data_IF_834610363918
#
_entry.id   IF_834610363918
#
_cell.length_a   1.000
_cell.length_b   1.000
_cell.length_c   1.000
_cell.angle_alpha   90.00
_cell.angle_beta   90.00
_cell.angle_gamma   90.00
#
_symmetry.space_group_name_H-M   'P 1'
#
loop_
_entity.id
_entity.type
_entity.pdbx_description
1 polymer ?
#
# COMPACT_ATOMS: atom_id res chain seq x y z
N UNK A 1 -8.85 -1.42 -21.97
CA UNK A 1 -8.47 -1.57 -23.13
C UNK A 1 -8.11 -0.62 -24.17
N UNK A 2 -9.71 0.27 -24.72
CA UNK A 2 -9.48 0.96 -25.52
C UNK A 2 -8.24 1.86 -25.53
N UNK A 3 -7.84 2.69 -24.35
CA UNK A 3 -6.82 3.81 -24.21
C UNK A 3 -5.75 3.25 -24.69
N UNK A 4 -5.22 2.28 -23.89
CA UNK A 4 -3.94 1.83 -25.14
C UNK A 4 -3.79 1.48 -26.58
N UNK A 5 -4.55 0.81 -26.76
CA UNK A 5 -4.84 0.71 -28.13
C UNK A 5 -4.72 1.81 -29.17
N UNK A 6 -5.52 3.08 -28.03
CA UNK A 6 -5.48 4.18 -29.28
C UNK A 6 -4.11 4.88 -29.62
N UNK A 7 -3.22 4.64 -27.92
CA UNK A 7 -1.66 5.34 -27.77
C UNK A 7 -0.85 4.57 -28.62
N UNK A 8 -1.53 3.14 -28.64
CA UNK A 8 -0.58 2.28 -29.64
C UNK A 8 -0.67 2.65 -30.91
N UNK A 9 -1.77 2.72 -31.72
CA UNK A 9 -1.93 2.78 -32.95
C UNK A 9 -1.59 4.59 -33.36
N UNK A 10 -1.86 5.37 -32.56
CA UNK A 10 -1.62 6.71 -32.57
C UNK A 10 0.34 7.04 -32.84
N UNK A 11 0.34 6.78 -32.05
CA UNK A 11 2.38 6.66 -31.89
C UNK A 11 2.58 6.23 -33.41
N UNK A 12 2.18 5.03 -34.08
CA UNK A 12 2.87 4.68 -34.91
C UNK A 12 2.30 5.68 -36.33
N UNK A 13 0.31 6.12 -36.21
CA UNK A 13 0.09 6.89 -37.21
C UNK A 13 0.59 8.22 -37.05
N UNK A 14 0.90 9.23 -36.15
CA UNK A 14 1.61 10.16 -36.29
C UNK A 14 3.22 10.23 -36.95
N UNK A 15 3.71 8.96 -36.03
CA UNK A 15 5.06 8.63 -36.98
C UNK A 15 5.45 8.57 -38.34
N UNK A 16 4.36 7.81 -38.94
CA UNK A 16 4.09 7.51 -40.14
C UNK A 16 4.03 8.69 -41.06
N UNK A 17 3.05 9.70 -40.90
CA UNK A 17 2.63 10.60 -41.22
C UNK A 17 3.70 11.78 -41.22
N UNK A 18 4.46 12.09 -39.78
CA UNK A 18 5.26 12.70 -39.37
C UNK A 18 6.82 12.22 -39.23
N UNK A 19 7.58 11.91 -40.11
CA UNK A 19 8.80 11.19 -39.26
C UNK A 19 9.90 11.91 -38.95
N UNK A 20 9.78 13.43 -39.37
CA UNK A 20 10.70 14.44 -38.32
C UNK A 20 10.25 14.51 -36.51
N UNK A 21 9.35 14.11 -36.34
CA UNK A 21 8.79 14.18 -35.05
C UNK A 21 9.88 13.64 -34.35
N UNK A 22 10.18 13.69 -32.94
CA UNK A 22 11.58 12.81 -31.83
C UNK A 22 9.92 12.26 -31.16
N UNK A 23 9.06 11.11 -32.05
CA UNK A 23 8.51 10.48 -31.53
C UNK A 23 8.92 9.01 -31.19
N UNK A 24 8.70 7.86 -30.38
CA UNK A 24 8.75 6.54 -30.78
C UNK A 24 8.08 6.40 -30.83
N UNK A 25 7.83 5.70 -31.85
CA UNK A 25 6.33 4.26 -32.33
C UNK A 25 6.57 3.45 -31.49
N UNK A 26 5.37 2.67 -30.78
CA UNK A 26 5.26 1.73 -29.72
C UNK A 26 4.92 0.37 -30.69
N UNK A 27 4.68 0.56 -31.83
CA UNK A 27 4.06 -0.86 -32.88
C UNK A 27 5.94 -1.00 -33.57
N UNK A 28 6.82 0.16 -33.35
CA UNK A 28 8.06 -0.66 -33.53
C UNK A 28 8.86 -1.58 -32.80
N UNK A 29 10.01 -2.46 -33.75
CA UNK A 29 10.54 -3.55 -32.75
C UNK A 29 10.78 -3.26 -31.46
N UNK A 30 11.44 -2.33 -31.51
CA UNK A 30 12.10 -1.44 -30.44
C UNK A 30 10.87 -1.16 -29.10
N UNK A 31 9.77 -0.10 -29.95
CA UNK A 31 8.87 0.02 -28.55
C UNK A 31 7.92 -1.29 -28.49
N UNK A 32 7.99 -2.50 -29.33
CA UNK A 32 7.42 -3.76 -29.15
C UNK A 32 8.19 -4.31 -27.86
N UNK A 33 9.77 -5.02 -28.13
CA UNK A 33 10.76 -5.06 -27.25
C UNK A 33 10.59 -4.35 -25.78
N UNK A 34 10.60 -3.09 -25.65
CA UNK A 34 10.31 -2.34 -24.53
C UNK A 34 8.82 -2.38 -24.02
N UNK A 35 7.75 -2.27 -24.61
CA UNK A 35 6.73 -2.51 -23.99
C UNK A 35 6.64 -4.33 -22.85
N UNK A 36 7.22 -5.45 -23.61
CA UNK A 36 7.58 -6.80 -23.19
C UNK A 36 8.22 -6.94 -22.19
N UNK A 37 9.34 -6.46 -22.41
CA UNK A 37 10.60 -6.00 -21.36
C UNK A 37 11.06 -5.31 -20.23
N UNK A 38 10.36 -4.25 -20.47
CA UNK A 38 9.59 -3.30 -19.14
C UNK A 38 8.54 -3.39 -18.76
N UNK A 39 7.40 -4.28 -18.43
CA UNK A 39 6.50 -4.48 -18.43
C UNK A 39 6.35 -4.40 -16.58
N UNK A 40 7.01 -4.90 -15.98
CA UNK A 40 7.33 -5.35 -14.32
C UNK A 40 8.02 -4.23 -13.76
N UNK A 41 8.62 -3.34 -14.82
CA UNK A 41 9.55 -2.52 -13.97
C UNK A 41 8.65 -1.09 -13.64
N UNK A 42 7.69 -1.04 -15.13
CA UNK A 42 7.09 -0.01 -15.48
C UNK A 42 6.32 0.17 -14.23
N UNK A 43 6.02 -0.86 -13.81
CA UNK A 43 4.31 -1.15 -12.25
C UNK A 43 5.43 -1.37 -11.58
N UNK A 44 6.73 -1.44 -10.80
CA UNK A 44 7.40 -1.44 -9.80
C UNK A 44 7.34 0.36 -9.76
N UNK A 45 6.79 1.29 -8.70
CA UNK A 45 6.48 1.91 -8.41
C UNK A 45 6.52 2.02 -6.51
N UNK A 46 7.24 2.97 -5.31
CA UNK A 46 6.09 2.92 -4.43
C UNK A 46 5.03 3.18 -4.31
N UNK A 47 4.31 3.72 -4.90
CA UNK A 47 2.57 3.31 -4.93
C UNK A 47 2.39 1.80 -4.91
N UNK A 48 2.57 0.96 -5.66
CA UNK A 48 2.49 -0.18 -5.79
C UNK A 48 2.12 -0.84 -4.17
N UNK A 49 3.64 -0.50 -3.60
CA UNK A 49 3.66 -1.01 -2.25
C UNK A 49 2.72 -0.23 -0.97
N UNK A 50 2.22 0.96 -1.66
CA UNK A 50 1.99 1.51 -0.57
C UNK A 50 0.21 1.54 -0.71
N UNK A 51 0.09 0.84 -1.91
CA UNK A 51 -1.39 0.28 -2.69
C UNK A 51 -1.71 -1.19 -1.63
N UNK A 52 -0.34 -1.64 -1.82
CA UNK A 52 -0.73 -3.43 -1.82
C UNK A 52 -0.60 -3.20 0.26
N UNK A 53 0.34 -2.76 0.91
CA UNK A 53 0.05 -2.10 2.67
C UNK A 53 -1.49 -1.87 2.98
N UNK A 54 -1.54 -0.90 2.14
CA UNK A 54 -2.94 -0.09 2.48
C UNK A 54 -4.01 -0.97 2.34
N UNK A 55 -3.95 -2.07 1.40
CA UNK A 55 -5.05 -2.98 1.52
C UNK A 55 -5.24 -4.05 2.31
N UNK A 56 -3.89 -4.75 2.84
CA UNK A 56 -3.69 -5.24 3.40
C UNK A 56 -4.47 -4.60 4.97
N UNK A 57 -3.80 -3.69 5.27
CA UNK A 57 -4.24 -3.23 6.46
C UNK A 57 -5.75 -2.82 6.28
N UNK A 58 -6.54 -2.92 5.98
CA UNK A 58 -8.06 -2.29 5.61
C UNK A 58 -8.49 -3.71 5.68
N UNK A 59 -8.10 -4.92 5.20
CA UNK A 59 -8.76 -5.75 5.25
C UNK A 59 -8.59 -6.28 6.56
N UNK A 60 -7.10 -6.44 6.97
CA UNK A 60 -6.82 -6.97 8.12
C UNK A 60 -7.84 -6.24 9.44
N UNK A 61 -8.34 -4.94 9.22
CA UNK A 61 -9.05 -4.05 9.56
C UNK A 61 -10.90 -4.53 10.13
N UNK A 62 -10.55 -4.60 8.66
CA UNK A 62 -11.90 -5.35 8.46
C UNK A 62 -12.58 -6.87 8.83
N UNK A 63 -11.64 -8.06 9.19
CA UNK A 63 -11.61 -9.34 9.43
C UNK A 63 -11.74 -9.62 10.72
N UNK A 64 -10.68 -8.86 11.39
CA UNK A 64 -10.49 -8.57 13.20
C UNK A 64 -11.57 -8.11 13.49
N UNK A 65 -12.52 -7.51 13.36
CA UNK A 65 -13.67 -6.73 13.87
C UNK A 65 -13.35 -6.02 15.32
N UNK A 66 -11.95 -5.39 14.92
CA UNK A 66 -11.24 -4.52 16.05
C UNK A 66 -12.16 -3.02 15.77
N UNK A 67 -12.52 -2.32 14.96
CA UNK A 67 -13.39 -0.56 14.93
C UNK A 67 -14.19 -1.25 15.43
N UNK A 68 -15.15 -2.56 15.33
CA UNK A 68 -16.55 -2.39 16.70
C UNK A 68 -15.97 -2.56 17.62
N UNK A 69 -14.70 -3.65 18.16
CA UNK A 69 -14.26 -3.12 19.72
C UNK A 69 -14.32 -1.86 19.98
N UNK A 70 -13.18 -0.75 19.16
CA UNK A 70 -12.87 0.42 19.85
C UNK A 70 -14.13 0.76 20.10
N UNK A 71 -15.43 1.21 19.55
CA UNK A 71 -16.53 1.93 19.53
C UNK A 71 -16.84 1.69 20.72
N UNK A 72 -17.07 0.06 21.12
CA UNK A 72 -17.75 -0.64 22.28
C UNK A 72 -16.90 -0.15 23.53
N UNK A 73 -15.88 0.56 23.57
CA UNK A 73 -14.64 1.05 24.79
C UNK A 73 -15.59 1.70 25.99
N UNK A 74 -16.76 2.60 25.48
CA UNK A 74 -17.78 3.12 26.18
C UNK A 74 -18.30 2.40 27.25
N UNK A 75 -18.39 1.35 26.52
CA UNK A 75 -19.31 0.02 27.62
C UNK A 75 -18.28 -1.15 28.19
N UNK A 76 -16.93 -0.58 28.64
CA UNK A 76 -15.61 -1.03 28.98
C UNK A 76 -16.10 -2.19 29.93
N UNK A 77 -16.82 -1.97 31.00
CA UNK A 77 -17.75 -3.11 32.49
C UNK A 77 -18.19 -3.89 31.73
N UNK A 78 -18.98 -3.79 30.87
CA UNK A 78 -19.82 -5.38 30.47
C UNK A 78 -18.81 -6.18 29.50
N UNK A 79 -17.61 -5.91 29.08
CA UNK A 79 -17.12 -6.36 27.89
C UNK A 79 -16.37 -8.09 28.25
N UNK A 80 -16.44 -8.74 27.52
CA UNK A 80 -15.99 -10.13 27.95
C UNK A 80 -14.34 -9.73 28.38
N UNK A 81 -13.92 -11.04 29.39
CA UNK A 81 -12.61 -10.51 29.51
C UNK A 81 -11.40 -11.04 28.65
N UNK A 82 -11.91 -11.42 27.71
CA UNK A 82 -10.61 -11.88 26.21
C UNK A 82 -10.50 -10.10 25.68
N UNK A 83 -12.15 -9.92 25.53
CA UNK A 83 -12.39 -8.61 24.40
C UNK A 83 -10.90 -7.38 25.41
N UNK A 84 -11.09 -7.64 26.18
CA UNK A 84 -10.46 -6.42 27.08
C UNK A 84 -9.16 -6.78 27.44
N UNK A 85 -8.68 -8.24 27.13
CA UNK A 85 -7.12 -8.43 27.75
C UNK A 85 -6.66 -7.92 26.22
N UNK A 86 -7.40 -8.61 24.87
CA UNK A 86 -6.80 -8.40 23.39
C UNK A 86 -6.70 -6.63 22.77
N UNK A 87 -7.61 -5.95 23.43
CA UNK A 87 -7.62 -4.42 23.77
C UNK A 87 -6.70 -3.69 24.00
N UNK A 88 -6.10 -4.03 25.42
CA UNK A 88 -4.91 -3.86 26.04
C UNK A 88 -3.52 -4.38 25.78
N UNK A 89 -3.61 -5.60 25.08
CA UNK A 89 -2.70 -6.09 24.03
C UNK A 89 -1.70 -5.17 23.18
N UNK A 90 -3.22 -4.77 22.13
CA UNK A 90 -3.32 -3.85 21.21
C UNK A 90 -2.65 -2.51 21.55
N UNK A 91 -3.12 -1.83 22.94
CA UNK A 91 -3.10 -0.57 22.92
C UNK A 91 -1.50 -0.47 23.66
N UNK A 92 -0.58 -1.62 24.34
CA UNK A 92 0.92 -1.91 24.29
C UNK A 92 1.15 -1.82 23.61
N UNK A 93 0.98 -2.63 22.40
CA UNK A 93 1.78 -2.50 20.89
C UNK A 93 1.66 -1.40 20.50
N UNK A 94 0.72 -0.52 20.06
CA UNK A 94 1.03 0.95 19.58
C UNK A 94 1.37 1.72 20.57
N UNK A 95 1.47 1.45 21.72
CA UNK A 95 2.44 3.24 22.31
C UNK A 95 4.04 2.45 22.60
N UNK A 96 4.20 0.61 22.31
CA UNK A 96 5.43 0.63 22.16
C UNK A 96 6.05 1.22 20.59
N UNK A 97 4.98 0.80 19.70
CA UNK A 97 5.17 1.69 18.18
C UNK A 97 5.20 3.43 18.49
N UNK A 98 4.87 3.74 19.30
CA UNK A 98 5.09 5.21 19.00
C UNK A 98 6.32 5.15 20.01
N UNK A 99 6.04 5.01 20.85
CA UNK A 99 7.86 5.01 21.93
C UNK A 99 8.91 4.85 20.89
N UNK A 100 9.41 3.53 20.52
CA UNK A 100 10.18 3.85 19.30
C UNK A 100 10.54 4.95 18.16
N UNK A 101 9.14 5.13 17.59
CA UNK A 101 9.03 6.29 16.37
C UNK A 101 9.50 7.63 17.16
N UNK A 102 9.04 7.90 18.58
CA UNK A 102 9.55 9.38 19.25
C UNK A 102 11.00 8.90 19.61
N UNK A 103 11.68 7.85 19.95
CA UNK A 103 13.06 7.47 20.31
C UNK A 103 14.04 7.71 19.05
N UNK A 104 13.53 7.25 17.77
CA UNK A 104 14.27 7.62 16.57
C UNK A 104 13.92 8.57 16.33
N UNK A 105 12.99 9.62 16.54
CA UNK A 105 13.06 10.78 15.88
C UNK A 105 13.45 12.49 16.77
N UNK A 106 13.39 12.11 18.00
CA UNK A 106 13.45 13.24 19.02
C UNK A 106 14.65 13.27 19.41
N UNK A 107 15.66 12.66 19.56
CA UNK A 107 17.09 12.74 19.62
C UNK A 107 17.25 13.34 18.45
N UNK A 108 18.72 14.57 19.36
CA UNK A 108 19.42 15.71 18.20
C UNK A 108 20.52 14.75 16.88
N UNK A 109 20.87 13.49 17.00
CA UNK A 109 20.83 12.75 16.65
C UNK A 109 20.19 11.83 16.20
N UNK A 110 18.96 11.88 15.91
CA UNK A 110 18.43 10.67 15.54
C UNK A 110 18.34 10.30 13.66
N UNK A 111 18.55 8.85 14.15
CA UNK A 111 18.41 8.20 12.71
C UNK A 111 17.74 7.92 11.27
N UNK A 112 16.32 8.95 11.99
CA UNK A 112 15.16 9.01 10.95
C UNK A 112 15.00 10.31 10.47
N UNK A 113 15.73 11.39 10.85
CA UNK A 113 15.55 12.57 10.41
C UNK A 113 16.97 12.76 9.14
N UNK A 114 16.79 13.26 8.51
CA UNK A 114 17.27 14.22 7.90
C UNK A 114 18.89 15.21 8.11
N UNK A 115 20.34 14.85 7.39
CA UNK A 115 21.08 15.44 7.70
C UNK A 115 20.98 16.82 8.34
N UNK A 116 20.44 17.69 7.84
CA UNK A 116 19.65 19.43 8.62
C UNK A 116 19.23 19.04 9.55
N UNK A 117 18.50 18.18 10.35
CA UNK A 117 17.45 17.48 11.49
C UNK A 117 15.94 18.18 11.11
N UNK A 118 15.63 18.17 9.83
CA UNK A 118 14.19 18.07 8.86
C UNK A 118 13.70 16.82 9.12
N UNK A 119 11.98 16.48 9.55
CA UNK A 119 11.38 16.01 9.24
C UNK A 119 10.72 15.75 7.67
N UNK A 120 10.94 16.58 6.95
CA UNK A 120 11.14 16.50 5.69
C UNK A 120 11.71 17.17 4.75
N UNK A 121 12.18 16.45 3.72
CA UNK A 121 12.35 14.99 3.24
C UNK A 121 13.50 14.24 3.61
N UNK A 122 12.89 13.14 4.91
CA UNK A 122 13.39 12.09 5.69
C UNK A 122 13.41 10.77 5.31
N UNK A 123 13.67 10.24 6.15
CA UNK A 123 13.58 8.35 5.97
C UNK A 123 12.63 8.13 6.79
N UNK A 124 11.84 9.00 7.79
CA UNK A 124 10.68 9.14 8.47
C UNK A 124 9.65 9.07 7.68
N UNK A 125 9.87 10.13 6.82
CA UNK A 125 8.45 10.97 6.07
C UNK A 125 7.78 9.75 4.83
N UNK A 126 9.29 8.80 4.53
CA UNK A 126 9.41 7.50 3.50
C UNK A 126 8.47 6.75 4.21
N UNK A 127 9.01 6.23 5.27
CA UNK A 127 8.29 4.77 6.00
C UNK A 127 7.02 5.05 6.93
N UNK A 128 6.90 6.56 7.17
CA UNK A 128 5.44 6.35 8.56
C UNK A 128 4.47 5.68 8.03
N UNK A 129 4.15 5.91 6.64
CA UNK A 129 2.90 5.25 5.92
C UNK A 129 2.93 3.98 5.98
N UNK A 130 4.05 3.16 5.69
CA UNK A 130 4.31 1.71 6.26
C UNK A 130 3.97 1.27 7.20
N UNK A 131 4.93 2.51 8.19
CA UNK A 131 5.08 1.03 9.34
C UNK A 131 3.76 1.48 10.38
N UNK A 132 2.83 2.38 9.83
CA UNK A 132 1.51 2.67 10.04
C UNK A 132 0.88 1.55 9.51
N UNK A 133 1.14 1.16 8.49
CA UNK A 133 0.27 -0.25 8.07
C UNK A 133 0.57 -1.27 8.75
N UNK A 134 1.69 -1.60 9.26
CA UNK A 134 2.15 -2.55 9.55
C UNK A 134 1.86 -2.85 10.90
N UNK A 135 1.51 -1.86 12.07
CA UNK A 135 1.14 -1.17 13.27
C UNK A 135 -0.56 -2.06 12.83
N UNK A 136 -0.93 -1.39 11.99
CA UNK A 136 -2.34 -1.65 12.05
C UNK A 136 -3.14 -3.57 11.30
N UNK A 137 -1.55 -3.95 10.48
CA UNK A 137 -1.61 -5.22 10.57
C UNK A 137 -1.76 -6.19 11.88
N UNK A 138 -0.63 -5.74 12.62
CA UNK A 138 0.06 -6.62 13.83
C UNK A 138 -1.13 -6.21 14.75
N UNK A 139 -1.81 -5.09 14.97
CA UNK A 139 -2.38 -4.82 16.02
C UNK A 139 -3.89 -5.11 16.24
N UNK A 140 -4.49 -5.64 14.51
CA UNK A 140 -5.65 -6.10 14.08
C UNK A 140 -5.75 -7.79 13.95
N UNK A 141 -4.87 -8.27 13.95
CA UNK A 141 -4.01 -9.93 14.45
C UNK A 141 -3.77 -9.92 15.37
N UNK A 142 -3.16 -9.22 16.47
CA UNK A 142 -3.12 -9.46 17.70
C UNK A 142 -4.62 -9.48 18.47
N UNK A 143 -5.73 -8.65 18.42
CA UNK A 143 -6.88 -8.34 18.81
C UNK A 143 -7.68 -9.96 18.24
N UNK A 144 -7.04 -10.14 16.80
CA UNK A 144 -8.43 -11.63 16.18
C UNK A 144 -7.74 -13.03 16.99
N UNK A 145 -6.57 -13.17 17.28
CA UNK A 145 -5.56 -14.06 18.19
C UNK A 145 -5.87 -14.09 19.55
N UNK A 146 -6.12 -12.77 20.59
CA UNK A 146 -6.59 -12.69 21.32
C UNK A 146 -8.05 -13.14 21.90
N UNK A 147 -8.38 -12.03 21.05
CA UNK A 147 -10.02 -12.03 21.19
C UNK A 147 -11.06 -12.92 20.46
N UNK A 148 -10.50 -13.77 19.90
CA UNK A 148 -11.43 -14.91 19.13
C UNK A 148 -11.59 -16.21 20.33
N UNK A 149 -12.92 -16.57 21.13
CA UNK A 149 -13.19 -17.22 21.72
C UNK A 149 -12.86 -18.63 20.89
N UNK A 150 -11.60 -19.18 21.06
CA UNK A 150 -11.11 -20.54 20.20
C UNK A 150 -11.88 -21.14 19.04
N UNK A 151 -12.88 -20.67 18.74
CA UNK A 151 -13.81 -21.79 17.98
C UNK A 151 -13.63 -20.89 16.90
N UNK A 152 -13.11 -19.49 16.30
CA UNK A 152 -13.69 -18.40 15.10
C UNK A 152 -12.07 -18.08 14.79
N UNK A 153 -11.03 -18.27 14.94
CA UNK A 153 -9.73 -17.99 15.07
C UNK A 153 -10.10 -18.54 13.20
N UNK A 154 -10.53 -17.94 12.00
CA UNK A 154 -9.83 -17.98 10.72
C UNK A 154 -8.78 -18.29 10.80
N UNK A 155 -8.39 -18.37 9.85
CA UNK A 155 -6.67 -18.57 9.40
C UNK A 155 -6.15 -17.30 9.40
N UNK A 156 -5.22 -16.91 10.03
CA UNK A 156 -4.59 -15.34 9.64
C UNK A 156 -5.03 -15.27 8.09
N UNK A 157 -4.58 -16.08 7.55
CA UNK A 157 -4.60 -15.73 5.68
C UNK A 157 -6.29 -15.31 5.59
N UNK A 158 -7.17 -16.16 6.13
CA UNK A 158 -8.23 -15.76 6.21
C UNK A 158 -8.93 -14.13 6.17
N UNK A 159 -8.10 -13.74 7.58
CA UNK A 159 -8.45 -12.10 7.80
C UNK A 159 -7.91 -11.09 7.59
N UNK A 160 -6.66 -11.46 6.36
CA UNK A 160 -5.71 -10.66 5.81
C UNK A 160 -6.89 -10.61 4.50
N UNK A 161 -7.79 -11.79 3.69
CA UNK A 161 -8.11 -11.82 2.39
C UNK A 161 -9.27 -11.58 2.64
N UNK A 162 -10.57 -12.38 3.38
CA UNK A 162 -11.70 -12.18 3.09
C UNK A 162 -12.51 -10.68 3.18
N UNK A 163 -11.91 -9.90 3.53
CA UNK A 163 -12.47 -8.05 3.04
C UNK A 163 -11.39 -7.53 2.46
N UNK A 164 -11.02 -8.13 1.54
CA UNK A 164 -10.03 -7.62 0.53
C UNK A 164 -11.45 -6.76 -0.64
N UNK A 165 -11.85 -6.16 -0.37
CA UNK A 165 -12.86 -5.51 -1.56
C UNK A 165 -12.28 -4.49 -2.12
N UNK A 166 -10.89 -4.50 -1.66
CA UNK A 166 -10.05 -3.34 -2.88
C UNK A 166 -9.16 -3.80 -3.50
N UNK A 167 -9.19 -5.21 -3.99
CA UNK A 167 -8.63 -5.81 -5.26
C UNK A 167 -8.86 -5.46 -6.23
N UNK A 168 -10.19 -4.78 -6.57
CA UNK A 168 -10.08 -4.32 -7.92
C UNK A 168 -9.45 -2.85 -8.39
N UNK A 169 -8.91 -2.68 -7.14
CA UNK A 169 -7.95 -0.93 -7.14
C UNK A 169 -6.69 -1.23 -8.12
N UNK A 170 -6.04 -2.45 -7.86
CA UNK A 170 -5.06 -3.31 -8.69
C UNK A 170 -4.71 -3.17 -9.88
N UNK A 171 -5.91 -3.99 -10.83
CA UNK A 171 -6.11 -4.09 -12.16
C UNK A 171 -6.22 -2.41 -12.98
N UNK A 172 -7.12 -1.72 -11.68
CA UNK A 172 -7.25 -0.40 -12.33
C UNK A 172 -5.50 0.47 -12.57
N UNK A 173 -5.09 0.44 -10.89
CA UNK A 173 -3.85 0.75 -10.83
C UNK A 173 -2.36 0.38 -11.92
N UNK A 174 -2.78 -1.08 -12.22
CA UNK A 174 -2.23 -1.45 -13.10
C UNK A 174 -2.13 -0.86 -15.02
N UNK A 175 -3.53 -0.82 -15.02
CA UNK A 175 -3.77 0.25 -16.18
C UNK A 175 -3.34 1.62 -16.23
N UNK A 176 -3.70 1.92 -15.45
CA UNK A 176 -3.35 3.50 -15.36
C UNK A 176 -2.14 3.69 -15.33
N UNK A 177 -1.46 2.84 -14.80
CA UNK A 177 0.65 2.77 -14.63
C UNK A 177 1.43 2.85 -16.01
N UNK A 178 0.46 1.27 -16.56
CA UNK A 178 0.83 1.33 -17.75
C UNK A 178 1.01 2.29 -18.97
N UNK A 179 -0.65 2.84 -18.87
CA UNK A 179 -0.73 3.86 -19.72
C UNK A 179 0.26 4.82 -20.00
N UNK A 180 0.20 5.58 -18.25
CA UNK A 180 1.21 6.71 -18.10
C UNK A 180 2.82 6.57 -18.65
N UNK A 181 3.01 5.21 -18.71
CA UNK A 181 4.50 4.81 -19.10
C UNK A 181 4.76 4.86 -20.50
N UNK A 182 3.33 4.42 -21.34
CA UNK A 182 3.24 4.28 -22.78
C UNK A 182 3.35 5.64 -23.40
N UNK A 183 2.96 6.72 -22.52
CA UNK A 183 3.11 7.95 -22.83
C UNK A 183 4.05 8.87 -22.53
N UNK A 184 4.85 8.00 -22.11
CA UNK A 184 6.09 8.84 -21.20
C UNK A 184 7.38 8.50 -22.31
N UNK A 185 6.62 7.02 -22.64
CA UNK A 185 8.04 6.61 -23.73
C UNK A 185 7.68 6.99 -25.14
N UNK A 186 6.30 7.15 -25.79
CA UNK A 186 6.29 7.67 -27.06
C UNK A 186 6.86 9.44 -27.22
N UNK A 187 6.65 9.77 -26.04
CA UNK A 187 7.39 11.79 -25.92
C UNK A 187 8.43 11.75 -25.52
N UNK A 188 9.41 10.63 -25.43
CA UNK A 188 11.03 10.73 -25.17
C UNK A 188 11.44 11.00 -23.83
#
# INVERSE_FOLDING_TARGET
MTAHGLVLFLSWLIKAVRPDWPLRPLLSEEGVRWLFGHFTDNLLSPLLVWLLLGLCAVSALRGSHLPGAIRRLRSWPTMAYRERLALRSVLFEVVLVAAVLILLTVPSHAILLNVSGSLYPSSFSASIFAVGCLTVITASLTYAIIGADGKKSGSIFHILTDHADGLWLLPIYILTRQLWCMIAYVLG
#
